data_IF_591518875521
#
_entry.id   IF_591518875521
#
_cell.length_a   1.000
_cell.length_b   1.000
_cell.length_c   1.000
_cell.angle_alpha   90.00
_cell.angle_beta   90.00
_cell.angle_gamma   90.00
#
_symmetry.space_group_name_H-M   'P 1'
#
loop_
_entity.id
_entity.type
_entity.pdbx_description
1 polymer ?
#
# COMPACT_ATOMS: atom_id res chain seq x y z
N UNK A 1 -17.66 3.98 -12.13
CA UNK A 1 -17.61 5.56 -12.17
C UNK A 1 -17.32 6.06 -11.45
N UNK A 2 -15.88 6.81 -10.92
CA UNK A 2 -15.52 7.50 -9.30
C UNK A 2 -16.19 8.88 -9.38
N UNK A 3 -17.05 9.39 -8.89
CA UNK A 3 -17.87 10.62 -9.07
C UNK A 3 -16.77 11.38 -9.15
N UNK A 4 -16.66 12.69 -9.59
CA UNK A 4 -15.59 13.63 -9.61
C UNK A 4 -15.37 14.52 -8.55
N UNK A 5 -16.45 14.67 -7.41
CA UNK A 5 -16.60 15.26 -6.21
C UNK A 5 -16.14 14.78 -4.91
N UNK A 6 -15.65 13.67 -4.95
CA UNK A 6 -14.94 12.89 -3.69
C UNK A 6 -13.88 13.87 -3.51
N UNK A 7 -13.80 14.11 -1.58
CA UNK A 7 -12.33 14.50 -1.45
C UNK A 7 -11.09 13.55 -2.09
N UNK A 8 -9.79 13.70 -1.70
CA UNK A 8 -8.74 13.38 -1.71
C UNK A 8 -9.40 11.90 -0.84
N UNK A 9 -9.23 12.11 0.45
CA UNK A 9 -9.09 11.33 1.97
C UNK A 9 -10.33 10.68 1.45
N UNK A 10 -11.96 10.43 0.57
CA UNK A 10 -12.48 9.58 0.38
C UNK A 10 -12.55 8.75 -0.66
N UNK A 11 -11.34 9.43 -1.86
CA UNK A 11 -11.04 8.65 -2.73
C UNK A 11 -9.49 7.25 -2.63
N UNK A 12 -8.92 8.25 -1.47
CA UNK A 12 -8.00 7.40 -0.83
C UNK A 12 -8.09 6.45 -0.56
N UNK A 13 -9.31 6.70 0.42
CA UNK A 13 -10.09 5.27 1.13
C UNK A 13 -10.46 4.70 0.17
N UNK A 14 -11.43 4.61 -0.76
CA UNK A 14 -12.24 3.97 -1.79
C UNK A 14 -10.82 2.77 -2.33
N UNK A 15 -9.81 3.59 -3.41
CA UNK A 15 -8.73 2.97 -3.80
C UNK A 15 -8.37 2.03 -2.82
N UNK A 16 -7.89 2.10 -1.51
CA UNK A 16 -7.30 1.57 -0.90
C UNK A 16 -8.33 0.18 -0.78
N UNK A 17 -9.75 0.29 -0.45
CA UNK A 17 -10.74 -0.72 -0.30
C UNK A 17 -10.10 -1.52 -1.70
N UNK A 18 -10.46 -0.74 -2.78
CA UNK A 18 -10.02 -1.43 -4.11
C UNK A 18 -8.70 -2.52 -3.99
N UNK A 19 -7.84 -1.96 -3.39
CA UNK A 19 -6.22 -2.73 -3.27
C UNK A 19 -6.24 -3.86 -2.03
N UNK A 20 -7.45 -3.98 -1.52
CA UNK A 20 -7.57 -4.65 -0.69
C UNK A 20 -8.46 -6.09 -0.90
N UNK A 21 -9.13 -5.76 -2.06
CA UNK A 21 -10.03 -6.72 -2.70
C UNK A 21 -9.10 -8.10 -2.89
N UNK A 22 -9.66 -9.48 -1.68
CA UNK A 22 -9.44 -10.40 -2.12
C UNK A 22 -10.10 -11.61 -3.06
N UNK A 23 -10.98 -11.15 -3.66
CA UNK A 23 -11.91 -11.99 -4.49
C UNK A 23 -10.96 -12.53 -5.40
N UNK A 24 -10.98 -13.81 -5.89
CA UNK A 24 -10.56 -14.96 -6.41
C UNK A 24 -11.20 -14.95 -8.23
N UNK A 25 -10.35 -14.74 -9.00
CA UNK A 25 -10.99 -14.79 -10.45
C UNK A 25 -11.53 -15.93 -10.55
N UNK A 26 -12.52 -16.37 -11.53
CA UNK A 26 -13.17 -17.63 -11.87
C UNK A 26 -12.08 -18.38 -13.26
N UNK A 27 -11.92 -19.35 -13.00
CA UNK A 27 -11.18 -20.41 -13.39
C UNK A 27 -11.22 -20.21 -15.12
N UNK A 28 -12.17 -19.72 -15.56
CA UNK A 28 -12.64 -19.62 -17.13
C UNK A 28 -11.39 -18.27 -17.19
N UNK A 29 -10.86 -17.55 -16.21
CA UNK A 29 -10.47 -16.09 -16.54
C UNK A 29 -8.96 -15.92 -15.77
N UNK A 30 -8.75 -16.94 -15.94
CA UNK A 30 -7.12 -17.66 -15.45
C UNK A 30 -6.52 -17.44 -16.55
N UNK A 31 -5.56 -16.84 -16.53
CA UNK A 31 -4.22 -16.92 -17.81
C UNK A 31 -3.89 -18.83 -16.91
N UNK A 32 -3.44 -19.22 -18.48
CA UNK A 32 -2.94 -20.46 -18.43
C UNK A 32 -1.17 -20.24 -18.64
N UNK A 33 -0.10 -19.88 -17.41
CA UNK A 33 1.01 -19.79 -17.38
C UNK A 33 1.80 -20.42 -17.11
N UNK A 34 1.68 -21.81 -16.90
CA UNK A 34 2.49 -23.00 -17.16
C UNK A 34 2.67 -23.10 -15.44
N UNK A 35 2.14 -22.59 -14.30
CA UNK A 35 1.87 -22.97 -12.94
C UNK A 35 0.24 -23.96 -12.83
N UNK A 36 0.42 -24.51 -11.49
CA UNK A 36 -0.38 -25.35 -11.54
C UNK A 36 -1.78 -24.33 -11.15
N UNK A 37 -2.73 -24.89 -11.10
CA UNK A 37 -4.17 -24.08 -11.09
C UNK A 37 -4.42 -23.39 -10.25
N UNK A 38 -4.35 -24.09 -8.88
CA UNK A 38 -4.17 -23.59 -7.88
C UNK A 38 -3.78 -22.57 -7.33
N UNK A 39 -2.59 -22.58 -7.94
CA UNK A 39 -1.74 -21.16 -7.72
C UNK A 39 -1.79 -20.20 -8.60
N UNK A 40 -2.16 -20.58 -9.43
CA UNK A 40 -3.37 -19.45 -10.76
C UNK A 40 -4.22 -18.47 -9.72
N UNK A 41 -5.00 -19.89 -9.07
CA UNK A 41 -6.29 -19.08 -8.38
C UNK A 41 -5.49 -18.28 -7.09
N UNK A 42 -5.01 -19.11 -6.44
CA UNK A 42 -4.15 -17.93 -5.31
C UNK A 42 -3.49 -16.44 -5.58
N UNK A 43 -3.24 -16.60 -6.71
CA UNK A 43 -2.30 -15.02 -7.21
C UNK A 43 -3.26 -14.51 -8.03
N UNK A 44 -4.62 -14.47 -8.40
CA UNK A 44 -5.54 -13.94 -9.16
C UNK A 44 -6.23 -13.23 -8.50
N UNK A 45 -6.36 -12.99 -7.24
CA UNK A 45 -6.60 -11.61 -6.14
C UNK A 45 -6.05 -10.61 -6.31
N UNK A 46 -6.89 -9.54 -6.52
CA UNK A 46 -5.65 -8.24 -6.06
C UNK A 46 -4.96 -8.27 -5.02
N UNK A 47 -5.21 -8.82 -3.73
CA UNK A 47 -4.67 -8.36 -2.34
C UNK A 47 -4.51 -10.20 -2.32
N UNK A 48 -3.30 -10.46 -2.44
CA UNK A 48 -3.23 -12.03 -2.37
C UNK A 48 -2.35 -12.44 -0.75
N UNK A 49 -2.83 -13.24 -0.45
CA UNK A 49 -3.00 -13.93 0.50
C UNK A 49 -2.68 -15.42 1.07
N UNK A 50 -1.31 -16.09 0.34
CA UNK A 50 -0.97 -17.56 0.26
C UNK A 50 -0.28 -17.72 1.90
N UNK A 51 -0.93 -17.71 3.04
CA UNK A 51 -0.58 -18.19 4.54
C UNK A 51 0.05 -18.91 4.78
N UNK A 52 0.04 -20.07 3.50
CA UNK A 52 0.67 -21.57 4.03
C UNK A 52 2.32 -21.24 3.17
N UNK A 53 2.19 -20.56 2.45
CA UNK A 53 3.21 -20.42 1.66
C UNK A 53 4.31 -19.06 1.75
N UNK A 54 3.97 -18.82 3.00
CA UNK A 54 4.50 -17.50 3.70
C UNK A 54 4.34 -16.13 2.43
N UNK A 55 3.53 -16.07 1.32
CA UNK A 55 3.61 -14.93 0.40
C UNK A 55 2.24 -14.54 0.40
N UNK A 56 2.60 -12.95 0.11
CA UNK A 56 1.64 -12.27 -0.31
C UNK A 56 1.34 -10.63 -0.50
N UNK A 57 0.45 -9.52 -0.71
CA UNK A 57 0.62 -8.34 -0.92
C UNK A 57 1.55 -7.87 0.83
N UNK A 58 2.50 -6.82 0.37
CA UNK A 58 3.34 -6.87 1.58
C UNK A 58 2.92 -5.36 1.98
N UNK A 59 2.96 -4.60 0.91
CA UNK A 59 2.52 -3.44 0.91
C UNK A 59 1.15 -2.79 -0.19
N UNK A 60 0.57 -1.52 0.10
CA UNK A 60 -0.49 -0.98 -1.19
C UNK A 60 -0.08 0.60 -0.73
N UNK A 61 0.24 1.27 -2.27
CA UNK A 61 1.00 2.45 -2.12
C UNK A 61 -0.17 3.26 -3.33
N UNK A 62 -0.77 4.68 -2.90
CA UNK A 62 -1.30 5.32 -3.75
C UNK A 62 -0.33 6.90 -3.71
N UNK A 63 -0.29 7.11 -5.43
CA UNK A 63 0.50 8.47 -5.44
C UNK A 63 -1.00 8.71 -6.15
N UNK A 64 -1.36 10.02 -5.39
CA UNK A 64 -2.59 11.29 -6.01
C UNK A 64 -1.96 12.42 -6.27
N UNK A 65 -1.77 12.96 -7.32
CA UNK A 65 -1.48 14.55 -7.36
C UNK A 65 -2.45 14.96 -8.22
N UNK A 66 -2.94 15.84 -7.54
CA UNK A 66 -3.90 17.43 -7.57
C UNK A 66 -3.42 18.61 -7.83
N UNK A 67 -4.37 19.21 -8.75
CA UNK A 67 -3.93 20.78 -8.96
C UNK A 67 -4.24 21.79 -8.30
N UNK A 68 -3.53 22.60 -7.26
CA UNK A 68 -3.79 23.45 -6.46
C UNK A 68 -3.52 24.63 -6.62
N UNK A 69 -3.91 25.68 -7.16
CA UNK A 69 -3.89 26.65 -8.07
C UNK A 69 -3.21 26.37 -9.06
N UNK A 70 -1.71 27.58 -9.76
CA UNK A 70 -1.17 26.90 -10.56
C UNK A 70 0.00 25.64 -10.11
N UNK A 71 0.21 25.11 -8.80
CA UNK A 71 1.00 24.42 -8.29
C UNK A 71 0.20 22.86 -8.73
N UNK A 72 1.33 21.56 -8.54
CA UNK A 72 0.67 20.23 -8.16
C UNK A 72 1.32 19.86 -6.66
N UNK A 73 0.33 19.43 -6.36
CA UNK A 73 0.91 18.50 -4.80
C UNK A 73 0.33 17.07 -4.57
N UNK A 74 1.00 16.15 -4.21
CA UNK A 74 1.37 14.83 -4.87
C UNK A 74 1.45 14.44 -3.28
N UNK A 75 0.29 13.66 -3.21
CA UNK A 75 0.15 12.84 -1.94
C UNK A 75 1.02 11.45 -2.17
N UNK A 76 2.08 10.95 -1.61
CA UNK A 76 2.06 9.41 -1.51
C UNK A 76 1.57 8.52 -0.01
N UNK A 77 0.50 7.53 -0.14
CA UNK A 77 0.62 7.12 1.13
C UNK A 77 0.31 5.44 0.69
N UNK A 78 1.40 4.94 1.88
CA UNK A 78 1.59 3.69 1.84
C UNK A 78 0.88 2.85 3.04
N UNK A 79 0.47 1.57 2.82
CA UNK A 79 -0.09 0.55 4.10
C UNK A 79 0.76 -0.59 3.46
N UNK A 80 1.63 -0.55 4.83
CA UNK A 80 2.06 -1.85 5.19
C UNK A 80 1.39 -3.28 5.76
N UNK A 81 1.27 -4.09 5.09
CA UNK A 81 0.72 -5.54 6.02
C UNK A 81 1.15 -6.09 7.09
N UNK A 82 1.10 -7.14 7.67
CA UNK A 82 1.42 -8.27 8.65
C UNK A 82 1.46 -10.02 7.58
N UNK A 83 2.08 -10.64 8.01
CA UNK A 83 2.22 -12.01 7.24
C UNK A 83 0.46 -12.47 7.36
N UNK A 84 -0.13 -11.43 8.37
CA UNK A 84 -1.37 -12.55 8.69
C UNK A 84 -2.67 -11.28 7.54
N UNK A 85 -2.03 -10.12 6.87
CA UNK A 85 -2.52 -9.44 5.98
C UNK A 85 -3.11 -7.96 6.82
N UNK A 86 -2.97 -8.19 7.95
CA UNK A 86 -3.90 -6.64 9.07
C UNK A 86 -2.79 -5.96 8.50
N UNK A 87 -3.28 -4.42 8.29
CA UNK A 87 -2.83 -3.04 8.30
C UNK A 87 -1.47 -3.12 9.72
N UNK A 88 0.13 -2.85 9.80
CA UNK A 88 0.83 -3.08 10.53
C UNK A 88 1.76 -1.28 10.71
N UNK A 89 1.21 -0.98 9.46
CA UNK A 89 2.11 0.69 9.46
C UNK A 89 1.23 1.42 8.36
N UNK A 90 1.19 2.61 8.64
CA UNK A 90 0.71 3.73 7.67
C UNK A 90 1.69 5.18 7.50
N UNK A 91 2.08 5.03 6.41
CA UNK A 91 3.01 6.28 6.53
C UNK A 91 2.49 7.12 5.21
N UNK A 92 2.73 8.96 5.42
CA UNK A 92 1.91 9.49 4.47
C UNK A 92 3.38 10.36 3.87
N UNK A 93 3.32 10.63 3.13
CA UNK A 93 3.95 11.83 2.53
C UNK A 93 3.44 12.88 1.03
N UNK A 94 3.86 14.05 1.41
CA UNK A 94 3.60 15.06 0.93
C UNK A 94 4.31 16.09 0.16
N UNK A 95 4.30 15.94 -1.48
CA UNK A 95 5.14 16.45 -2.22
C UNK A 95 4.87 17.89 -3.11
N UNK A 96 5.28 18.70 -2.80
CA UNK A 96 4.44 19.93 -3.57
C UNK A 96 5.81 20.05 -4.90
N UNK A 97 5.02 20.37 -6.17
CA UNK A 97 5.50 20.80 -7.31
C UNK A 97 6.27 19.28 -7.99
N UNK A 98 5.68 18.30 -7.61
CA UNK A 98 6.32 16.67 -8.12
C UNK A 98 5.15 16.20 -9.28
N UNK A 99 5.76 15.43 -9.83
CA UNK A 99 6.66 15.26 -10.78
C UNK A 99 7.05 16.55 -11.03
N UNK A 100 8.39 16.64 -11.37
CA UNK A 100 9.04 17.99 -12.12
C UNK A 100 8.38 18.34 -13.45
N UNK A 101 8.18 19.03 -14.10
CA UNK A 101 7.84 19.33 -15.46
C UNK A 101 9.33 19.50 -16.61
N UNK A 102 9.42 18.34 -17.35
CA UNK A 102 10.62 18.44 -18.12
C UNK A 102 11.07 19.49 -19.16
N UNK A 103 10.00 20.27 -19.26
CA UNK A 103 10.15 21.79 -19.87
C UNK A 103 11.28 22.44 -19.09
N UNK A 104 11.23 22.46 -17.46
CA UNK A 104 11.73 23.20 -16.80
C UNK A 104 13.04 22.90 -16.49
N UNK A 105 13.89 22.17 -17.41
CA UNK A 105 15.14 21.62 -17.75
C UNK A 105 16.68 22.87 -17.37
N UNK A 106 15.80 23.50 -16.46
CA UNK A 106 16.76 24.58 -15.46
C UNK A 106 17.11 24.41 -13.95
N UNK A 107 17.52 23.60 -13.66
CA UNK A 107 18.03 23.08 -12.44
C UNK A 107 17.05 22.20 -11.09
N UNK A 108 17.26 21.37 -11.42
CA UNK A 108 16.02 20.98 -9.87
C UNK A 108 16.49 21.41 -8.58
N UNK A 109 15.09 22.03 -8.23
CA UNK A 109 15.22 22.86 -7.34
C UNK A 109 15.37 21.80 -6.02
N UNK A 110 16.01 22.47 -4.88
CA UNK A 110 16.31 21.25 -4.00
C UNK A 110 14.78 20.31 -3.65
N UNK A 111 15.07 19.18 -3.33
CA UNK A 111 13.53 18.33 -3.01
C UNK A 111 13.69 19.04 -1.38
N UNK A 112 12.33 19.50 -1.04
CA UNK A 112 11.98 20.00 0.58
C UNK A 112 11.72 18.74 1.04
N UNK A 113 12.24 18.57 1.64
CA UNK A 113 12.32 16.82 2.29
C UNK A 113 10.98 16.21 2.77
N UNK A 114 10.16 15.88 2.22
CA UNK A 114 9.09 14.98 3.25
C UNK A 114 9.17 14.92 4.40
N UNK A 115 8.63 15.36 4.72
CA UNK A 115 8.18 15.09 6.74
C UNK A 115 7.46 13.92 6.23
N UNK A 116 8.05 12.84 6.56
CA UNK A 116 7.48 11.13 7.55
C UNK A 116 7.05 11.45 8.77
N UNK A 117 5.79 11.71 8.50
CA UNK A 117 5.14 11.36 9.69
C UNK A 117 5.01 9.60 10.24
N UNK A 118 5.92 9.01 10.81
CA UNK A 118 6.25 7.97 11.49
C UNK A 118 5.39 7.70 12.77
N UNK A 119 3.54 7.08 12.82
CA UNK A 119 3.39 7.02 13.94
C UNK A 119 4.22 6.07 14.33
N UNK A 120 4.27 6.10 16.28
CA UNK A 120 4.97 5.66 17.12
C UNK A 120 4.62 4.14 17.22
N UNK A 121 5.61 3.30 16.98
CA UNK A 121 5.86 1.80 17.04
C UNK A 121 5.38 1.54 18.38
N UNK A 122 3.85 0.99 18.74
CA UNK A 122 3.79 0.93 20.05
C UNK A 122 4.61 -1.01 20.42
N UNK A 123 5.80 -0.88 21.11
CA UNK A 123 6.48 -2.04 21.41
C UNK A 123 5.61 -3.03 22.64
N UNK A 124 5.62 -3.87 21.44
CA UNK A 124 4.36 -4.96 22.29
C UNK A 124 5.78 -5.95 23.21
N UNK A 125 5.53 -5.20 24.60
CA UNK A 125 6.29 -6.20 25.40
C UNK A 125 5.46 -7.71 25.47
N UNK A 126 7.06 -8.37 24.71
CA UNK A 126 7.21 -9.74 25.21
C UNK A 126 6.93 -10.50 26.12
N UNK A 127 5.76 -10.89 26.79
CA UNK A 127 5.53 -11.50 28.06
C UNK A 127 5.74 -12.54 27.89
N UNK A 128 7.30 -13.37 27.55
CA UNK A 128 7.72 -14.56 27.56
C UNK A 128 8.63 -14.64 29.55
N UNK A 129 7.28 -15.28 30.04
CA UNK A 129 7.37 -15.89 31.32
C UNK A 129 8.62 -16.85 31.09
N UNK A 130 9.32 -16.92 32.28
CA UNK A 130 10.52 -18.01 31.99
C UNK A 130 9.43 -19.17 32.95
N UNK A 131 9.71 -20.36 31.93
CA UNK A 131 8.91 -21.66 32.45
C UNK A 131 9.96 -22.60 33.81
N UNK A 132 9.25 -22.03 34.91
CA UNK A 132 10.03 -22.91 36.27
C UNK A 132 10.11 -24.26 35.46
N UNK A 133 11.71 -24.97 35.90
CA UNK A 133 11.92 -26.00 36.09
C UNK A 133 11.88 -26.30 37.30
N UNK A 134 10.74 -27.37 37.82
CA UNK A 134 10.46 -28.44 38.48
C UNK A 134 11.43 -29.39 38.60
N UNK A 135 11.95 -29.83 39.99
CA UNK A 135 12.63 -31.15 40.03
C UNK A 135 11.57 -31.63 40.71
#
# INVERSE_FOLDING_TARGET
AISVAASVDAMSSALFSALADRQIAADTDLPSTGIPLELERQLSSVFIRATERQYGTRCSTLVISERVGRGLVTRVMERSYTATGAVSLLRQATLKGWPPRYDDATDPAPVEQAVVSTAPRRRVRSLLKPAQAQR
#
